data_IF_633243140454
#
_entry.id   IF_633243140454
#
_cell.length_a   1.000
_cell.length_b   1.000
_cell.length_c   1.000
_cell.angle_alpha   90.00
_cell.angle_beta   90.00
_cell.angle_gamma   90.00
#
_symmetry.space_group_name_H-M   'P 1'
#
loop_
_entity.id
_entity.type
_entity.pdbx_description
1 polymer ?
#
# COMPACT_ATOMS: atom_id res chain seq x y z
N UNK A 1 11.99 -43.41 -11.01
CA UNK A 1 11.84 -42.82 -9.78
C UNK A 1 10.20 -41.63 -10.06
N UNK A 2 9.37 -41.20 -8.93
CA UNK A 2 8.33 -40.76 -9.03
C UNK A 2 8.89 -39.17 -9.06
N UNK A 3 8.55 -38.57 -9.98
CA UNK A 3 8.52 -37.12 -10.09
C UNK A 3 7.75 -36.18 -9.15
N UNK A 4 8.57 -35.99 -8.17
CA UNK A 4 7.54 -34.94 -7.27
C UNK A 4 7.27 -33.40 -7.59
N UNK A 5 5.98 -33.69 -8.13
CA UNK A 5 5.43 -32.16 -8.45
C UNK A 5 6.12 -30.97 -7.95
N UNK A 6 7.18 -30.14 -8.21
CA UNK A 6 7.72 -29.03 -7.72
C UNK A 6 6.49 -28.18 -7.83
N UNK A 7 5.87 -27.62 -6.93
CA UNK A 7 4.87 -26.56 -6.54
C UNK A 7 5.55 -25.42 -5.85
N UNK A 8 5.78 -24.56 -6.19
CA UNK A 8 6.08 -22.98 -6.34
C UNK A 8 5.38 -22.45 -5.46
N UNK A 9 5.37 -21.96 -4.36
CA UNK A 9 4.57 -21.55 -3.94
C UNK A 9 5.08 -19.79 -3.95
N UNK A 10 4.81 -19.01 -4.68
CA UNK A 10 5.25 -17.75 -4.95
C UNK A 10 4.09 -16.73 -4.25
N UNK A 11 4.15 -16.64 -2.64
CA UNK A 11 3.17 -15.45 -2.32
C UNK A 11 3.91 -14.00 -2.55
N UNK A 12 3.35 -13.77 -3.76
CA UNK A 12 3.59 -12.00 -4.06
C UNK A 12 2.12 -11.05 -3.26
N UNK A 13 2.69 -10.23 -2.09
CA UNK A 13 1.54 -9.73 -1.67
C UNK A 13 0.69 -8.90 -2.86
N UNK A 14 -0.19 -9.26 -3.15
CA UNK A 14 -1.21 -8.98 -3.75
C UNK A 14 -1.46 -7.47 -3.62
N UNK A 15 -0.89 -6.61 -4.33
CA UNK A 15 -1.10 -4.99 -4.69
C UNK A 15 -2.28 -4.73 -4.09
N UNK A 16 -3.75 -5.56 -4.28
CA UNK A 16 -4.41 -5.27 -3.22
C UNK A 16 -4.28 -5.36 -1.55
N UNK A 17 -3.61 -6.56 -1.10
CA UNK A 17 -2.84 -6.49 0.14
C UNK A 17 -2.23 -5.51 0.55
N UNK A 18 -1.30 -4.91 -0.36
CA UNK A 18 -0.83 -3.53 0.25
C UNK A 18 -1.83 -2.50 0.73
N UNK A 19 -2.47 -1.85 -0.42
CA UNK A 19 -3.83 -1.57 -0.41
C UNK A 19 -4.46 -1.30 0.46
N UNK A 20 -5.02 -2.86 0.91
CA UNK A 20 -6.19 -3.15 2.21
C UNK A 20 -4.84 -2.79 3.72
N UNK A 21 -4.06 -3.23 3.60
CA UNK A 21 -2.74 -2.81 4.84
C UNK A 21 -2.74 -1.40 5.02
N UNK A 22 -2.82 -0.66 3.90
CA UNK A 22 -2.60 0.90 4.02
C UNK A 22 -3.66 1.38 4.68
N UNK A 23 -4.95 1.30 4.11
CA UNK A 23 -6.41 1.76 4.79
C UNK A 23 -6.51 1.62 5.66
N UNK A 24 -6.52 0.02 6.32
CA UNK A 24 -7.05 -0.36 7.12
C UNK A 24 -5.97 0.22 8.72
N UNK A 25 -4.53 -0.06 8.57
CA UNK A 25 -3.34 0.64 9.14
C UNK A 25 -3.82 2.17 9.76
N UNK A 26 -4.02 3.37 8.54
CA UNK A 26 -4.36 4.45 8.79
C UNK A 26 -5.70 4.83 9.53
N UNK A 27 -6.51 3.57 8.88
CA UNK A 27 -8.19 4.01 9.53
C UNK A 27 -8.14 3.58 10.79
N UNK A 28 -7.29 2.71 11.39
CA UNK A 28 -7.45 2.22 12.55
C UNK A 28 -6.24 3.06 13.47
N UNK A 29 -5.73 3.54 13.23
CA UNK A 29 -4.67 4.82 13.86
C UNK A 29 -5.12 6.24 13.84
N UNK A 30 -5.72 6.74 12.94
CA UNK A 30 -5.79 8.49 13.54
C UNK A 30 -7.10 8.76 13.54
N UNK A 31 -8.52 7.95 12.92
CA UNK A 31 -9.90 7.83 13.94
C UNK A 31 -9.56 7.81 15.20
N UNK A 32 -8.72 6.91 16.07
CA UNK A 32 -8.67 6.61 17.30
C UNK A 32 -7.42 7.59 17.65
N UNK A 33 -7.07 8.29 17.37
CA UNK A 33 -5.91 9.76 17.87
C UNK A 33 -6.65 10.60 18.22
N UNK A 34 -7.59 10.80 17.19
CA UNK A 34 -8.70 11.88 17.15
C UNK A 34 -9.67 11.30 18.46
N UNK A 35 -10.38 10.61 18.13
CA UNK A 35 -11.01 10.21 19.36
C UNK A 35 -10.38 10.15 20.76
N UNK A 36 -9.51 9.71 20.41
CA UNK A 36 -8.61 9.91 22.32
C UNK A 36 -8.60 11.58 22.47
N UNK A 37 -8.02 12.26 21.68
CA UNK A 37 -7.37 13.87 21.63
C UNK A 37 -8.71 14.76 21.97
N UNK A 38 -9.73 14.19 21.67
CA UNK A 38 -11.33 14.77 22.00
C UNK A 38 -11.74 14.59 23.49
N UNK A 39 -11.52 13.20 23.60
CA UNK A 39 -11.59 12.94 24.81
C UNK A 39 -11.46 13.07 25.76
N UNK A 40 -9.68 14.14 25.47
CA UNK A 40 -9.73 14.89 26.87
C UNK A 40 -9.34 16.19 26.82
N UNK A 41 -10.41 16.86 26.12
CA UNK A 41 -10.46 18.07 25.71
C UNK A 41 -11.45 18.63 25.93
N UNK A 42 -12.82 17.48 25.61
CA UNK A 42 -14.17 18.02 25.41
C UNK A 42 -15.16 16.66 26.32
N UNK A 43 -16.60 17.08 26.80
CA UNK A 43 -17.15 15.83 27.49
C UNK A 43 -18.41 15.26 26.36
N UNK A 44 -18.80 15.83 25.58
CA UNK A 44 -19.82 15.58 24.40
C UNK A 44 -19.58 14.33 23.80
N UNK A 45 -19.90 13.09 24.18
CA UNK A 45 -20.04 11.76 23.23
C UNK A 45 -20.34 12.14 21.76
N UNK A 46 -21.21 13.59 21.36
CA UNK A 46 -21.92 13.72 20.31
C UNK A 46 -21.02 14.43 19.29
N UNK A 47 -19.63 15.25 19.88
CA UNK A 47 -19.09 16.00 19.23
C UNK A 47 -17.85 14.93 18.96
N UNK A 48 -17.46 13.73 19.37
CA UNK A 48 -16.66 12.94 19.55
C UNK A 48 -17.18 12.18 17.86
N UNK A 49 -18.54 11.83 18.06
CA UNK A 49 -18.88 10.75 17.22
C UNK A 49 -18.84 11.63 15.92
N UNK A 50 -19.56 12.77 15.83
CA UNK A 50 -19.59 13.68 14.34
C UNK A 50 -18.31 14.37 13.81
N UNK A 51 -17.30 14.29 15.11
CA UNK A 51 -16.19 14.34 14.40
C UNK A 51 -15.60 13.47 14.21
N UNK A 52 -15.63 12.75 14.96
CA UNK A 52 -14.60 11.19 13.92
C UNK A 52 -15.43 10.12 12.40
N UNK A 53 -16.75 10.97 12.38
CA UNK A 53 -17.60 10.28 11.54
C UNK A 53 -17.21 11.49 10.07
N UNK A 54 -16.95 12.23 10.81
CA UNK A 54 -16.02 13.66 9.61
C UNK A 54 -15.04 13.00 8.85
N UNK A 55 -14.37 12.98 9.92
CA UNK A 55 -12.69 12.58 9.42
C UNK A 55 -12.75 11.16 9.26
N UNK A 56 -13.56 10.12 9.22
CA UNK A 56 -13.61 9.31 8.69
C UNK A 56 -13.57 9.11 6.90
N UNK A 57 -14.86 10.26 6.80
CA UNK A 57 -15.32 10.26 5.79
C UNK A 57 -14.03 11.25 4.72
N UNK A 58 -13.09 12.32 5.25
CA UNK A 58 -12.78 12.83 4.79
C UNK A 58 -11.29 11.67 4.42
N UNK A 59 -11.08 11.21 5.63
CA UNK A 59 -9.67 10.57 4.99
C UNK A 59 -10.06 9.46 4.21
N UNK A 60 -10.87 8.63 4.48
CA UNK A 60 -11.35 7.62 2.98
C UNK A 60 -11.43 8.34 1.95
N UNK A 61 -11.85 8.99 1.46
CA UNK A 61 -11.96 9.82 0.28
C UNK A 61 -10.62 10.34 -0.08
N UNK A 62 -9.74 10.83 0.76
CA UNK A 62 -8.71 11.87 0.45
C UNK A 62 -7.42 10.24 0.35
N UNK A 63 -7.10 9.41 1.03
CA UNK A 63 -6.44 8.23 1.08
C UNK A 63 -6.68 7.05 -0.41
N UNK A 64 -8.48 7.41 -0.65
CA UNK A 64 -8.75 6.57 -2.06
C UNK A 64 -8.11 7.29 -2.81
N UNK A 65 -8.22 8.51 -3.12
CA UNK A 65 -8.00 9.37 -4.10
C UNK A 65 -6.57 9.14 -4.43
N UNK A 66 -5.79 9.41 -3.43
CA UNK A 66 -4.36 9.25 -3.17
C UNK A 66 -3.97 8.08 -3.97
N UNK A 67 -4.11 6.76 -3.68
CA UNK A 67 -4.76 5.30 -4.31
C UNK A 67 -4.34 5.03 -5.76
N UNK A 68 -5.63 6.19 -6.10
CA UNK A 68 -6.15 6.21 -7.24
C UNK A 68 -5.45 7.10 -8.18
N UNK A 69 -4.84 8.28 -7.84
CA UNK A 69 -3.84 8.91 -8.62
C UNK A 69 -2.31 8.30 -8.39
N UNK A 70 -1.63 7.51 -7.47
CA UNK A 70 -0.50 6.87 -7.45
C UNK A 70 -0.63 6.24 -8.29
N UNK A 71 -1.83 4.73 -8.47
CA UNK A 71 -1.42 3.68 -9.28
C UNK A 71 -1.68 4.31 -10.84
N UNK A 72 -2.38 5.35 -11.04
CA UNK A 72 -2.71 5.96 -12.33
C UNK A 72 -1.14 6.67 -12.70
N UNK A 73 -0.71 7.18 -12.26
CA UNK A 73 0.73 7.41 -12.44
C UNK A 73 1.34 6.80 -12.81
N UNK A 74 1.54 5.76 -12.41
CA UNK A 74 1.97 4.40 -12.49
C UNK A 74 1.77 3.68 -14.23
N UNK A 75 0.60 3.97 -14.12
CA UNK A 75 -0.06 3.44 -15.75
C UNK A 75 0.43 4.38 -16.71
N UNK A 76 0.23 5.73 -16.54
CA UNK A 76 0.71 7.01 -17.48
C UNK A 76 2.05 6.86 -17.63
N UNK A 77 2.91 6.69 -16.81
CA UNK A 77 4.64 6.60 -16.70
C UNK A 77 4.91 5.32 -17.16
N UNK A 78 4.24 4.40 -17.31
CA UNK A 78 4.31 2.88 -18.30
C UNK A 78 3.70 3.19 -19.70
N UNK A 79 3.27 3.59 -19.96
CA UNK A 79 2.58 4.44 -21.39
C UNK A 79 3.49 5.06 -21.49
N UNK A 80 4.14 6.25 -21.26
CA UNK A 80 4.84 7.00 -21.71
C UNK A 80 6.15 6.38 -22.42
N UNK A 81 6.74 5.75 -21.40
CA UNK A 81 7.80 4.57 -21.85
C UNK A 81 7.85 3.88 -22.62
N UNK A 82 6.52 3.18 -22.85
CA UNK A 82 6.24 2.12 -23.32
C UNK A 82 6.53 2.65 -25.30
N UNK A 83 5.51 3.60 -25.56
CA UNK A 83 5.63 4.78 -26.38
C UNK A 83 7.38 5.30 -27.02
N UNK A 84 7.87 5.69 -25.76
CA UNK A 84 9.52 6.21 -26.19
C UNK A 84 10.30 4.72 -26.92
N UNK A 85 10.05 3.71 -25.97
CA UNK A 85 11.18 2.79 -26.57
C UNK A 85 10.20 2.35 -27.48
N UNK A 86 9.47 2.01 -28.12
CA UNK A 86 8.61 1.81 -29.35
C UNK A 86 9.45 2.63 -30.71
N UNK A 87 9.74 3.60 -30.44
CA UNK A 87 10.47 5.09 -31.18
C UNK A 87 11.56 5.16 -31.44
N UNK A 88 12.54 3.89 -29.84
CA UNK A 88 13.69 4.14 -29.84
C UNK A 88 14.42 2.73 -30.47
N UNK A 89 13.89 1.63 -30.78
CA UNK A 89 14.22 0.27 -31.50
C UNK A 89 13.54 0.59 -32.64
N UNK A 90 13.04 1.64 -33.08
CA UNK A 90 12.84 1.87 -34.84
C UNK A 90 13.82 3.37 -35.11
N UNK A 91 14.00 4.36 -34.48
CA UNK A 91 14.97 5.21 -34.59
C UNK A 91 16.39 5.21 -34.84
N UNK A 92 17.04 4.70 -33.67
CA UNK A 92 18.17 4.20 -33.34
C UNK A 92 18.40 2.61 -32.51
N UNK A 93 17.83 1.94 -33.57
CA UNK A 93 17.55 0.28 -33.15
C UNK A 93 19.59 -0.49 -32.80
N UNK A 94 20.53 0.28 -33.25
CA UNK A 94 21.86 0.16 -33.15
C UNK A 94 22.33 0.28 -31.37
N UNK A 95 21.86 1.64 -31.24
CA UNK A 95 21.59 1.84 -29.49
C UNK A 95 21.20 1.09 -28.88
N UNK A 96 19.69 1.04 -29.08
CA UNK A 96 19.28 0.09 -28.24
C UNK A 96 19.80 -1.66 -28.46
N UNK A 97 20.23 -1.90 -29.24
CA UNK A 97 21.01 -3.33 -29.24
C UNK A 97 22.33 -3.44 -28.44
N UNK A 98 22.74 -2.15 -28.24
CA UNK A 98 23.71 -2.05 -27.44
C UNK A 98 23.60 -2.29 -25.79
N UNK A 99 22.72 -1.71 -25.85
CA UNK A 99 21.46 -1.66 -24.49
C UNK A 99 21.51 -2.98 -23.80
N UNK A 100 20.54 -3.64 -25.07
CA UNK A 100 20.60 -5.59 -24.10
C UNK A 100 21.82 -6.01 -23.97
N UNK A 101 22.86 -5.71 -24.72
CA UNK A 101 23.98 -6.33 -24.35
C UNK A 101 24.70 -6.20 -22.83
N UNK A 102 24.44 -4.60 -22.66
CA UNK A 102 24.93 -3.83 -21.62
C UNK A 102 24.43 -4.31 -20.54
N UNK A 103 22.61 -4.99 -20.88
CA UNK A 103 22.02 -5.85 -18.91
C UNK A 103 22.31 -6.93 -19.20
N UNK A 104 22.80 -7.61 -20.21
CA UNK A 104 23.39 -9.24 -19.96
C UNK A 104 24.66 -9.29 -19.50
N UNK A 105 25.55 -7.67 -20.00
CA UNK A 105 27.05 -7.84 -19.33
C UNK A 105 27.07 -7.75 -17.77
N UNK A 106 25.81 -6.72 -17.66
CA UNK A 106 25.38 -6.93 -15.71
C UNK A 106 25.32 -8.49 -15.22
N UNK A 107 25.48 -9.33 -16.05
CA UNK A 107 25.23 -10.76 -15.26
C UNK A 107 25.74 -11.50 -15.63
N UNK A 108 27.56 -10.75 -16.32
CA UNK A 108 28.52 -11.09 -16.87
C UNK A 108 28.49 -12.13 -17.97
N UNK A 109 27.64 -12.47 -19.24
CA UNK A 109 27.07 -12.61 -20.15
C UNK A 109 27.95 -11.85 -21.07
N UNK A 110 28.99 -12.08 -22.00
CA UNK A 110 29.66 -11.66 -23.00
C UNK A 110 29.08 -11.13 -24.16
N UNK A 111 29.18 -10.28 -24.60
CA UNK A 111 28.32 -9.62 -26.02
C UNK A 111 28.24 -10.97 -27.15
N UNK A 112 29.43 -11.72 -27.08
CA UNK A 112 29.59 -13.03 -27.82
C UNK A 112 28.75 -13.90 -27.98
N UNK A 113 28.20 -14.26 -26.45
CA UNK A 113 27.26 -14.79 -25.93
C UNK A 113 25.61 -14.43 -26.37
N UNK A 114 25.67 -13.16 -25.98
CA UNK A 114 24.26 -12.62 -25.85
C UNK A 114 23.76 -11.94 -28.07
N UNK A 115 25.15 -12.38 -28.64
CA UNK A 115 24.62 -11.80 -30.02
C UNK A 115 23.49 -12.98 -30.56
N UNK A 116 23.29 -13.91 -30.60
CA UNK A 116 22.29 -14.31 -30.73
C UNK A 116 20.96 -14.27 -30.17
N UNK A 117 21.18 -13.79 -29.00
CA UNK A 117 19.65 -13.68 -28.43
C UNK A 117 19.25 -12.18 -28.53
N UNK A 118 20.15 -11.48 -29.12
CA UNK A 118 20.36 -10.12 -29.35
C UNK A 118 19.39 -9.96 -30.60
N UNK A 119 20.02 -10.67 -31.83
CA UNK A 119 19.70 -10.95 -33.03
C UNK A 119 17.97 -11.64 -33.13
N UNK A 120 17.63 -12.37 -32.12
CA UNK A 120 16.05 -13.23 -31.86
C UNK A 120 15.35 -12.02 -31.50
N UNK A 121 15.50 -11.42 -30.90
CA UNK A 121 14.45 -10.10 -30.23
C UNK A 121 14.21 -9.29 -31.61
N UNK A 122 15.72 -8.69 -32.45
CA UNK A 122 15.47 -7.60 -33.61
C UNK A 122 14.09 -8.34 -34.28
N UNK A 123 14.37 -9.48 -34.44
CA UNK A 123 13.19 -10.26 -35.28
C UNK A 123 11.66 -9.97 -34.44
N UNK A 124 11.33 -9.71 -33.78
CA UNK A 124 10.42 -9.16 -33.06
C UNK A 124 10.24 -8.61 -32.19
N UNK A 125 9.73 -6.98 -32.46
CA UNK A 125 10.07 -5.65 -31.74
C UNK A 125 9.04 -5.30 -30.92
N UNK A 126 7.75 -6.67 -30.46
CA UNK A 126 7.26 -6.34 -29.18
C UNK A 126 7.65 -7.44 -28.23
N UNK A 127 8.55 -7.87 -28.48
CA UNK A 127 9.23 -9.03 -28.01
C UNK A 127 10.66 -8.07 -27.19
N UNK A 128 11.43 -7.49 -28.25
CA UNK A 128 12.10 -6.40 -27.89
C UNK A 128 12.09 -5.22 -26.85
N UNK A 129 10.69 -4.52 -27.10
CA UNK A 129 10.45 -3.44 -26.40
C UNK A 129 10.05 -4.19 -24.97
N UNK A 130 9.45 -5.28 -24.92
CA UNK A 130 8.97 -6.06 -23.77
C UNK A 130 10.49 -6.29 -23.03
N UNK A 131 11.19 -6.37 -23.45
CA UNK A 131 12.73 -7.04 -23.02
C UNK A 131 13.06 -5.40 -22.34
N UNK A 132 13.30 -4.54 -23.23
CA UNK A 132 13.71 -2.96 -22.24
C UNK A 132 12.60 -2.98 -21.26
N UNK A 133 11.76 -2.72 -21.11
CA UNK A 133 10.48 -2.31 -20.40
C UNK A 133 11.58 -2.99 -19.13
N UNK A 134 11.22 -4.21 -19.18
CA UNK A 134 11.45 -4.96 -18.38
C UNK A 134 12.84 -4.91 -17.48
N UNK A 135 13.84 -5.28 -18.12
CA UNK A 135 15.62 -5.27 -18.24
C UNK A 135 16.25 -3.98 -17.87
N UNK A 136 15.61 -3.06 -18.29
CA UNK A 136 16.51 -2.23 -18.45
C UNK A 136 15.99 -0.93 -17.84
N UNK A 137 14.43 -0.83 -17.78
CA UNK A 137 13.69 0.76 -17.17
C UNK A 137 13.14 -0.55 -15.87
N UNK A 138 12.81 -1.75 -15.97
CA UNK A 138 12.28 -2.36 -14.53
C UNK A 138 11.31 -1.89 -14.54
N UNK A 139 10.15 -2.02 -15.44
CA UNK A 139 8.51 -1.74 -15.57
C UNK A 139 7.59 -2.74 -15.90
N UNK A 140 6.62 -2.92 -15.46
CA UNK A 140 5.98 -3.76 -15.24
C UNK A 140 4.43 -3.24 -15.88
N UNK A 141 4.09 -3.87 -16.90
CA UNK A 141 2.44 -3.46 -17.41
C UNK A 141 1.88 -3.53 -16.22
N UNK A 142 0.56 -2.66 -16.02
CA UNK A 142 -0.16 -2.44 -14.79
C UNK A 142 -1.53 -3.36 -15.05
N UNK A 143 -1.90 -3.59 -14.19
CA UNK A 143 -3.21 -4.57 -14.42
C UNK A 143 -4.33 -3.33 -14.47
N UNK A 144 -5.21 -3.67 -15.32
CA UNK A 144 -5.80 -2.94 -15.88
C UNK A 144 -7.14 -3.00 -14.88
N UNK A 145 -7.80 -1.62 -14.80
CA UNK A 145 -8.15 -1.27 -13.68
C UNK A 145 -7.69 -0.89 -12.07
N UNK A 146 -6.49 -1.04 -12.28
CA UNK A 146 -5.43 -1.24 -10.51
C UNK A 146 -6.04 -0.15 -10.02
N UNK A 147 -5.96 1.20 -10.71
CA UNK A 147 -6.36 2.58 -10.19
C UNK A 147 -7.84 2.55 -9.15
N UNK A 148 -8.59 2.45 -10.26
CA UNK A 148 -10.17 2.19 -9.71
C UNK A 148 -10.11 0.92 -7.99
N UNK A 149 -9.39 0.29 -8.16
CA UNK A 149 -9.46 -1.10 -7.42
C UNK A 149 -8.69 -0.54 -6.27
N UNK A 150 -7.31 0.27 -6.63
CA UNK A 150 -6.65 0.65 -5.17
C UNK A 150 -7.32 1.46 -4.41
N UNK A 151 -8.22 2.37 -5.21
CA UNK A 151 -9.02 3.29 -4.28
C UNK A 151 -9.93 2.59 -3.18
N UNK A 152 -11.30 2.46 -4.14
CA UNK A 152 -12.22 1.90 -3.54
C UNK A 152 -11.34 0.52 -2.72
N UNK A 153 -10.30 -0.42 -2.33
CA UNK A 153 -9.95 -0.83 -1.35
C UNK A 153 -9.00 -0.08 -0.25
N UNK A 154 -8.56 1.14 -0.67
CA UNK A 154 -8.23 2.07 0.53
C UNK A 154 -9.01 2.42 0.98
N UNK A 155 -10.13 3.07 0.24
CA UNK A 155 -11.15 3.74 1.21
C UNK A 155 -12.13 2.97 1.97
N UNK A 156 -12.21 1.39 1.59
CA UNK A 156 -13.23 0.85 2.32
C UNK A 156 -12.40 -0.07 3.26
N UNK A 157 -11.20 -0.40 3.55
CA UNK A 157 -10.25 -0.37 4.62
C UNK A 157 -10.32 0.38 5.60
N UNK A 158 -10.58 1.48 4.96
CA UNK A 158 -10.26 3.11 6.21
C UNK A 158 -11.32 3.30 7.00
N UNK A 159 -12.67 3.08 6.25
CA UNK A 159 -14.13 3.49 6.80
C UNK A 159 -14.03 2.04 7.64
N UNK A 160 -13.58 0.77 7.69
CA UNK A 160 -13.77 -0.25 8.81
C UNK A 160 -12.92 0.23 9.62
N UNK A 161 -11.23 0.60 9.15
CA UNK A 161 -10.61 0.64 10.49
C UNK A 161 -10.84 1.50 11.16
N UNK A 162 -11.51 2.61 10.98
CA UNK A 162 -11.98 3.72 11.47
C UNK A 162 -13.35 3.60 12.85
N UNK A 163 -14.30 3.06 12.18
CA UNK A 163 -15.34 2.87 12.78
C UNK A 163 -14.89 2.08 13.90
N UNK A 164 -14.20 1.00 13.81
CA UNK A 164 -13.52 0.92 15.35
C UNK A 164 -13.24 1.45 16.31
N UNK A 165 -12.21 2.31 16.23
CA UNK A 165 -11.91 3.27 17.70
C UNK A 165 -13.31 4.36 18.21
N UNK A 166 -14.17 4.33 16.62
CA UNK A 166 -15.59 5.20 17.08
C UNK A 166 -16.97 4.60 17.39
N UNK A 167 -16.98 3.33 17.61
CA UNK A 167 -18.22 2.41 18.20
C UNK A 167 -18.56 2.47 19.05
N UNK A 168 -17.77 2.75 20.09
CA UNK A 168 -17.82 2.81 21.96
C UNK A 168 -18.29 3.83 21.74
N UNK A 169 -18.37 5.25 20.98
CA UNK A 169 -19.10 6.26 21.44
C UNK A 169 -20.35 6.55 20.80
N UNK A 170 -20.75 5.46 20.45
CA UNK A 170 -22.18 5.35 19.74
C UNK A 170 -23.16 4.40 21.18
N UNK A 171 -22.30 3.86 21.68
CA UNK A 171 -22.67 3.23 22.56
C UNK A 171 -23.33 3.81 23.88
N UNK A 172 -21.88 4.14 24.28
CA UNK A 172 -21.70 4.71 25.99
C UNK A 172 -22.31 6.06 26.02
N UNK A 173 -23.23 6.11 27.50
CA UNK A 173 -24.17 7.30 27.82
C UNK A 173 -23.41 8.40 28.09
N UNK A 174 -21.30 8.32 28.48
CA UNK A 174 -21.14 9.07 28.97
C UNK A 174 -19.26 8.98 28.19
N UNK A 175 -18.71 10.07 27.94
CA UNK A 175 -17.47 9.76 27.22
C UNK A 175 -16.07 9.49 28.43
N UNK A 176 -16.33 9.26 29.54
CA UNK A 176 -15.79 8.84 30.72
C UNK A 176 -16.12 7.31 30.60
N UNK A 177 -16.82 6.91 30.14
CA UNK A 177 -16.98 5.40 30.05
C UNK A 177 -16.76 4.74 28.69
N UNK A 178 -16.91 5.47 27.49
CA UNK A 178 -16.32 5.22 25.78
C UNK A 178 -15.11 5.40 25.85
N UNK A 179 -13.96 6.41 26.78
CA UNK A 179 -12.69 6.24 26.34
C UNK A 179 -11.88 4.94 26.21
N UNK A 180 -12.25 4.69 27.99
CA UNK A 180 -11.70 2.82 28.43
C UNK A 180 -12.28 2.23 27.08
N UNK A 181 -13.37 1.98 26.84
CA UNK A 181 -13.89 0.72 25.78
C UNK A 181 -13.16 1.05 24.32
N UNK A 182 -13.08 2.35 23.97
CA UNK A 182 -12.47 2.80 22.74
C UNK A 182 -10.78 1.98 22.79
N UNK A 183 -10.02 2.52 23.67
CA UNK A 183 -8.85 2.27 23.86
C UNK A 183 -8.76 0.67 23.55
N UNK A 184 -9.45 -0.09 24.48
CA UNK A 184 -9.65 -1.53 24.74
C UNK A 184 -9.84 -2.31 23.45
N UNK A 185 -10.60 -1.83 22.74
CA UNK A 185 -11.31 -2.37 21.30
C UNK A 185 -9.96 -2.26 20.01
N UNK A 186 -9.39 -0.62 20.25
CA UNK A 186 -8.73 -0.53 19.51
C UNK A 186 -7.03 -0.93 19.46
N UNK A 187 -6.89 -0.63 21.17
CA UNK A 187 -5.43 -1.56 20.84
C UNK A 187 -5.67 -3.55 20.66
N UNK A 188 -6.68 -4.13 20.78
CA UNK A 188 -6.88 -5.26 20.26
C UNK A 188 -7.07 -5.29 19.00
N UNK A 189 -7.67 -4.55 17.94
CA UNK A 189 -7.56 -4.65 16.67
C UNK A 189 -6.42 -3.78 16.14
N UNK A 190 -5.68 -3.14 16.41
CA UNK A 190 -4.36 -2.76 16.12
C UNK A 190 -3.41 -3.98 16.19
N UNK A 191 -3.26 -5.00 17.09
CA UNK A 191 -2.77 -5.94 17.85
C UNK A 191 -2.89 -7.00 16.88
N UNK A 192 -4.47 -7.41 16.78
CA UNK A 192 -4.77 -8.74 15.55
C UNK A 192 -4.58 -7.83 14.18
N UNK A 193 -4.59 -6.74 14.16
CA UNK A 193 -4.31 -6.19 12.32
C UNK A 193 -2.96 -6.77 11.87
N UNK A 194 -2.10 -5.89 12.89
CA UNK A 194 -0.75 -6.36 12.93
C UNK A 194 -0.19 -7.37 12.78
N UNK A 195 -0.21 -8.35 13.70
CA UNK A 195 -0.43 -9.93 13.66
C UNK A 195 -0.70 -10.64 11.87
N UNK A 196 -2.06 -9.96 11.78
CA UNK A 196 -2.36 -10.50 10.21
C UNK A 196 -1.20 -9.73 9.14
N UNK A 197 -0.84 -9.00 9.27
CA UNK A 197 0.11 -7.58 8.39
C UNK A 197 1.54 -8.77 8.37
N UNK A 198 1.52 -8.69 9.82
CA UNK A 198 3.21 -9.48 9.48
C UNK A 198 2.88 -10.72 8.86
N UNK A 199 2.36 -11.80 8.68
CA UNK A 199 1.99 -12.77 8.17
C UNK A 199 1.98 -12.66 6.49
N UNK A 200 1.19 -11.14 5.97
CA UNK A 200 1.46 -11.02 4.67
C UNK A 200 2.53 -10.48 4.03
N UNK A 201 3.16 -9.59 5.01
CA UNK A 201 4.73 -9.20 4.60
C UNK A 201 5.88 -9.83 5.28
N UNK A 202 5.62 -11.19 5.09
CA UNK A 202 6.89 -11.92 5.50
C UNK A 202 7.67 -11.36 6.98
N UNK A 203 7.31 -10.90 7.61
CA UNK A 203 7.76 -9.92 9.18
C UNK A 203 7.35 -11.02 9.90
N UNK A 204 8.21 -11.15 11.19
CA UNK A 204 7.52 -11.46 12.37
C UNK A 204 6.41 -11.33 13.00
N UNK A 205 5.68 -12.10 12.82
CA UNK A 205 4.04 -11.87 13.31
C UNK A 205 3.75 -10.95 14.98
N UNK A 206 4.29 -11.15 15.66
CA UNK A 206 4.41 -10.51 16.93
C UNK A 206 5.10 -9.02 16.96
N UNK A 207 6.46 -9.08 16.01
CA UNK A 207 6.71 -7.82 16.13
C UNK A 207 6.36 -6.46 15.35
N UNK A 208 5.58 -7.28 13.98
CA UNK A 208 4.68 -6.81 13.48
C UNK A 208 3.36 -5.89 14.25
N UNK A 209 2.77 -7.21 15.45
CA UNK A 209 1.88 -6.71 16.03
C UNK A 209 2.17 -5.97 16.91
N UNK A 210 3.72 -5.73 17.92
CA UNK A 210 4.18 -4.79 18.65
C UNK A 210 4.31 -3.38 18.09
N UNK A 211 4.79 -3.26 17.05
CA UNK A 211 5.00 -2.15 15.85
C UNK A 211 3.63 -1.52 15.69
N UNK A 212 2.79 -1.61 15.15
CA UNK A 212 1.65 -1.12 15.32
C UNK A 212 0.91 -0.95 15.92
N UNK A 213 0.69 -1.53 17.15
CA UNK A 213 0.49 -0.92 18.64
C UNK A 213 1.05 0.03 19.36
N UNK A 214 2.67 0.38 19.04
CA UNK A 214 3.40 1.26 19.29
C UNK A 214 3.24 2.90 18.85
N UNK A 215 2.78 2.52 17.32
CA UNK A 215 2.40 3.52 16.50
C UNK A 215 0.80 4.34 16.80
N UNK A 216 0.18 2.95 16.63
CA UNK A 216 -1.71 3.66 16.98
C UNK A 216 -1.04 4.29 18.58
N UNK A 217 -0.74 3.44 19.70
CA UNK A 217 -0.26 4.18 21.11
C UNK A 217 0.40 5.77 21.14
N UNK A 218 1.41 5.57 20.22
CA UNK A 218 1.93 7.12 20.19
C UNK A 218 1.17 8.30 19.73
N UNK A 219 0.47 7.68 18.12
CA UNK A 219 -0.19 8.84 17.88
C UNK A 219 -1.75 9.07 18.67
N UNK A 220 -1.78 8.03 19.74
CA UNK A 220 -3.28 9.15 20.55
C UNK A 220 -2.72 9.35 21.39
N UNK A 221 -1.37 9.36 22.30
CA UNK A 221 -0.71 9.78 23.14
C UNK A 221 -0.30 11.51 22.57
N UNK A 222 0.17 11.64 21.69
CA UNK A 222 0.42 12.63 20.95
C UNK A 222 -0.74 13.75 20.90
N UNK A 223 -1.79 13.22 20.45
CA UNK A 223 -3.41 14.05 19.87
C UNK A 223 -3.87 14.06 21.63
N UNK A 224 -3.66 13.18 22.61
CA UNK A 224 -4.22 13.49 23.78
C UNK A 224 -3.58 14.53 24.10
N UNK A 225 -2.21 14.62 24.46
CA UNK A 225 -1.83 15.68 25.33
C UNK A 225 -1.55 17.17 24.93
N UNK A 226 -1.60 17.08 22.50
CA UNK A 226 -2.04 18.35 22.23
C UNK A 226 -3.09 18.91 22.07
N UNK A 227 -4.01 18.44 22.61
CA UNK A 227 -5.62 18.42 22.87
C UNK A 227 -6.07 19.35 23.99
N UNK A 228 -5.36 18.56 24.76
CA UNK A 228 -5.28 19.00 26.58
C UNK A 228 -4.32 20.23 26.91
N UNK A 229 -3.17 20.20 26.08
CA UNK A 229 -2.54 21.35 26.02
C UNK A 229 -3.31 22.97 25.90
N UNK A 230 -4.10 22.64 24.19
CA UNK A 230 -5.15 23.97 23.65
C UNK A 230 -6.37 23.84 24.72
N UNK A 231 -6.99 23.13 25.01
CA UNK A 231 -7.99 22.83 25.71
C UNK A 231 -8.20 23.61 27.28
#
# INVERSE_FOLDING_TARGET
MPQTPHIEKHFRASDAIRDLVIGMSDGLTVPFALAAGLSGAVTSSHLITTAGLAEIAAGSIAMGLGGFLAARGDAEHYDHELQREYHEVQTIPEQEAAEIIEVFEAYGVTAAQCAPVVAALRTDRDAWVRFMMRFELGLEKPESGRASRSATTIACAYIAGGLIPIAPYFLAANVTDALPYSVAVTLIALALFGFFKGGFTGTPRLASALQTLLIGSVAAAAAFFLARLIS
#
